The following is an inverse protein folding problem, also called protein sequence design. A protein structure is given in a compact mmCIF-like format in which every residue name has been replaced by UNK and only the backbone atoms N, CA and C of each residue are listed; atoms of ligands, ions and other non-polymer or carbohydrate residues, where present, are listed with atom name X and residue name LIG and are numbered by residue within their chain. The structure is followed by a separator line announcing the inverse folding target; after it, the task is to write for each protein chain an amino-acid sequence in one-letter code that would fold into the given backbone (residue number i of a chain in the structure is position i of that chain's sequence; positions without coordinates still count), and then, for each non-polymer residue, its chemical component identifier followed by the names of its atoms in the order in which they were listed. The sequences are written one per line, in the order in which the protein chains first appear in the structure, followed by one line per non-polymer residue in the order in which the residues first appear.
data_IF_213680097134
#
_entry.id   IF_213680097134
#
_cell.length_a   1.000
_cell.length_b   1.000
_cell.length_c   1.000
_cell.angle_alpha   90.00
_cell.angle_beta   90.00
_cell.angle_gamma   90.00
#
_symmetry.space_group_name_H-M   'P 1'
#
loop_
_entity.id
_entity.type
_entity.pdbx_description
1 polymer ?
#
# COMPACT_ATOMS: atom_id res chain seq x y z
N UNK A 1 28.50 8.31 18.01
CA UNK A 1 28.32 7.52 16.67
C UNK A 1 26.67 7.07 16.97
N UNK A 2 25.08 7.92 16.50
CA UNK A 2 23.99 6.91 17.16
C UNK A 2 24.05 5.61 16.05
N UNK A 3 23.10 4.83 16.84
CA UNK A 3 22.63 3.71 16.06
C UNK A 3 21.35 3.96 15.65
N UNK A 4 21.16 3.02 14.21
CA UNK A 4 19.62 3.01 13.67
C UNK A 4 19.59 1.43 13.40
N UNK A 5 18.33 0.93 14.55
CA UNK A 5 17.93 -0.32 14.36
C UNK A 5 16.84 -0.41 13.36
N UNK A 6 16.58 -1.50 13.27
CA UNK A 6 14.75 -2.05 12.99
C UNK A 6 14.57 -2.56 13.91
N UNK A 7 13.33 -2.43 14.29
CA UNK A 7 12.40 -3.12 15.40
C UNK A 7 11.15 -3.79 14.64
N UNK A 8 10.42 -3.51 13.59
CA UNK A 8 9.61 -4.19 12.90
C UNK A 8 9.47 -4.06 12.07
N UNK A 9 9.15 -5.14 10.85
CA UNK A 9 8.89 -5.82 9.78
C UNK A 9 7.63 -5.92 9.22
N UNK A 10 7.13 -5.05 8.03
CA UNK A 10 5.75 -5.43 7.19
C UNK A 10 6.00 -5.42 5.91
N UNK A 11 5.28 -6.57 5.38
CA UNK A 11 5.76 -6.79 3.72
C UNK A 11 4.02 -7.29 2.93
N UNK A 12 3.78 -6.49 1.91
CA UNK A 12 2.76 -7.48 1.11
C UNK A 12 3.25 -7.47 -0.19
N UNK A 13 3.37 -8.67 -0.86
CA UNK A 13 4.25 -9.12 -1.82
C UNK A 13 3.05 -10.27 -2.56
N UNK A 14 3.90 -10.25 -3.79
CA UNK A 14 2.82 -11.26 -5.00
C UNK A 14 3.52 -12.52 -4.59
N UNK A 15 4.12 -13.01 -3.23
CA UNK A 15 4.38 -14.21 -2.88
C UNK A 15 4.04 -14.36 -1.98
N UNK A 16 3.35 -13.14 -0.97
CA UNK A 16 2.67 -13.65 0.45
C UNK A 16 2.31 -12.10 0.80
N UNK A 17 0.84 -12.35 1.58
CA UNK A 17 0.00 -11.31 1.78
C UNK A 17 0.80 -10.80 3.24
N UNK A 18 1.83 -11.35 3.71
CA UNK A 18 2.52 -10.95 5.35
C UNK A 18 4.39 -11.44 4.81
N UNK A 19 4.54 -10.68 6.17
CA UNK A 19 6.25 -10.96 6.15
C UNK A 19 6.43 -12.69 6.04
N UNK A 20 5.86 -13.84 7.17
CA UNK A 20 5.63 -14.85 7.40
C UNK A 20 5.80 -15.64 5.91
N UNK A 21 4.90 -15.69 5.22
CA UNK A 21 4.37 -16.36 4.06
C UNK A 21 5.09 -16.12 2.76
N UNK A 22 5.49 -14.22 2.66
CA UNK A 22 6.48 -13.67 2.16
C UNK A 22 8.07 -14.32 2.07
N UNK A 23 8.42 -14.23 3.33
CA UNK A 23 9.69 -15.03 3.52
C UNK A 23 9.54 -16.51 3.15
N UNK A 24 8.89 -17.47 3.80
CA UNK A 24 8.65 -18.89 3.18
C UNK A 24 9.10 -19.00 1.62
N UNK A 25 7.92 -18.50 1.15
CA UNK A 25 7.76 -18.48 0.04
C UNK A 25 9.23 -17.98 -1.20
N UNK A 26 10.07 -16.65 -0.59
CA UNK A 26 11.27 -16.82 -1.12
C UNK A 26 12.07 -17.74 -1.32
N UNK A 27 12.22 -18.66 0.24
CA UNK A 27 12.94 -19.22 0.61
C UNK A 27 12.58 -20.72 -0.24
N UNK A 28 11.62 -20.74 -0.40
CA UNK A 28 11.38 -21.83 -1.35
C UNK A 28 11.59 -21.60 -2.59
N UNK A 29 12.31 -20.52 -3.29
CA UNK A 29 12.04 -20.37 -4.62
C UNK A 29 10.67 -19.77 -5.45
N UNK A 30 9.85 -19.92 -4.73
CA UNK A 30 8.56 -19.28 -5.62
C UNK A 30 8.64 -17.85 -6.38
N UNK A 31 8.02 -18.36 -7.54
CA UNK A 31 7.81 -17.19 -8.58
C UNK A 31 6.55 -16.53 -8.10
N UNK A 32 6.30 -15.42 -7.76
CA UNK A 32 5.36 -14.31 -7.89
C UNK A 32 4.55 -13.99 -9.64
N UNK A 33 5.57 -14.08 -10.42
CA UNK A 33 4.89 -13.84 -11.86
C UNK A 33 3.79 -15.09 -11.91
N UNK A 34 2.68 -14.43 -12.91
CA UNK A 34 1.71 -15.01 -13.78
C UNK A 34 0.85 -13.90 -14.45
N UNK A 35 0.39 -14.58 -15.38
CA UNK A 35 -0.56 -13.91 -16.19
C UNK A 35 -1.10 -13.03 -16.09
N UNK A 36 -1.33 -11.82 -16.34
CA UNK A 36 -2.15 -10.42 -15.62
C UNK A 36 -3.69 -10.85 -15.78
N UNK A 37 -4.16 -10.07 -14.20
CA UNK A 37 -5.38 -10.46 -14.45
C UNK A 37 -6.66 -9.41 -14.00
N UNK A 38 -5.42 -8.38 -14.02
CA UNK A 38 -6.20 -7.01 -13.52
C UNK A 38 -6.41 -5.90 -15.37
N UNK A 39 -6.08 -6.66 -15.93
CA UNK A 39 -6.99 -6.27 -17.43
C UNK A 39 -6.34 -7.09 -18.64
N UNK A 40 -7.57 -6.99 -19.17
CA UNK A 40 -6.94 -8.00 -20.84
C UNK A 40 -5.36 -7.67 -21.22
N UNK A 41 -4.45 -8.77 -20.91
CA UNK A 41 -3.12 -8.20 -21.49
C UNK A 41 -2.75 -8.59 -23.29
N UNK A 42 -4.19 -8.99 -24.02
CA UNK A 42 -3.74 -9.45 -25.33
C UNK A 42 -3.36 -8.23 -26.48
N UNK A 43 -3.55 -6.87 -26.02
CA UNK A 43 -3.22 -5.22 -26.63
C UNK A 43 -1.70 -4.96 -26.18
N UNK A 44 -0.39 -5.49 -25.18
CA UNK A 44 0.26 -5.47 -24.80
C UNK A 44 1.50 -6.78 -25.25
N UNK A 45 2.88 -6.14 -25.07
CA UNK A 45 3.39 -6.99 -25.43
C UNK A 45 3.54 -8.03 -24.43
N UNK A 46 3.97 -7.54 -23.04
CA UNK A 46 4.36 -8.38 -21.82
C UNK A 46 2.73 -8.72 -21.04
N UNK A 47 2.55 -10.12 -21.31
CA UNK A 47 1.33 -11.13 -20.79
C UNK A 47 1.43 -11.25 -18.98
N UNK A 48 2.87 -10.98 -18.63
CA UNK A 48 2.91 -11.67 -16.91
C UNK A 48 3.67 -9.90 -16.21
N UNK A 49 2.90 -10.50 -15.02
CA UNK A 49 3.28 -9.35 -14.02
C UNK A 49 3.60 -10.24 -12.36
N UNK A 50 3.99 -9.49 -11.84
CA UNK A 50 4.28 -10.27 -10.40
C UNK A 50 2.96 -9.08 -9.47
N UNK A 51 1.39 -9.66 -9.59
CA UNK A 51 0.33 -9.07 -8.80
C UNK A 51 -0.21 -9.89 -7.38
N UNK A 52 0.13 -8.99 -6.03
CA UNK A 52 -0.65 -9.26 -5.38
C UNK A 52 -1.80 -10.45 -5.38
N UNK A 53 -1.53 -11.17 -5.10
CA UNK A 53 -2.58 -12.34 -4.72
C UNK A 53 -4.03 -11.95 -3.80
N UNK A 54 -5.14 -11.19 -4.04
CA UNK A 54 -6.12 -11.55 -2.93
C UNK A 54 -6.98 -12.32 -2.58
N UNK A 55 -7.18 -12.82 -2.01
CA UNK A 55 -8.04 -13.97 -0.84
C UNK A 55 -8.04 -13.14 0.44
N UNK A 56 -8.76 -14.61 0.90
CA UNK A 56 -9.71 -14.48 2.14
C UNK A 56 -8.56 -14.87 3.54
N UNK A 57 -6.73 -14.15 3.15
CA UNK A 57 -5.99 -14.77 3.74
C UNK A 57 -5.44 -15.81 4.27
N UNK A 58 -5.98 -17.32 3.56
CA UNK A 58 -5.51 -18.22 3.23
C UNK A 58 -4.38 -18.31 2.45
N UNK A 59 -3.41 -19.59 2.51
CA UNK A 59 -2.45 -19.80 1.52
C UNK A 59 -1.35 -18.77 1.65
N UNK A 60 -1.16 -17.56 2.06
CA UNK A 60 -0.36 -16.77 2.02
C UNK A 60 -0.90 -15.58 1.14
N UNK A 61 -2.59 -15.12 0.98
CA UNK A 61 -2.71 -14.55 0.22
C UNK A 61 -3.45 -13.05 1.18
N UNK A 62 -3.50 -12.33 0.23
CA UNK A 62 -3.97 -10.72 1.05
C UNK A 62 -5.72 -11.05 1.17
N UNK A 63 -6.01 -10.64 2.42
CA UNK A 63 -6.99 -10.05 2.70
C UNK A 63 -7.12 -8.71 3.31
N UNK A 64 -7.54 -8.22 2.18
CA UNK A 64 -8.18 -6.48 2.20
C UNK A 64 -9.29 -6.53 3.65
N UNK A 65 -9.52 -6.98 3.95
CA UNK A 65 -10.63 -6.88 5.15
C UNK A 65 -10.21 -6.77 6.36
N UNK A 66 -8.97 -7.34 6.45
CA UNK A 66 -7.98 -7.55 7.61
C UNK A 66 -6.97 -5.99 7.92
N UNK A 67 -7.53 -5.33 6.74
CA UNK A 67 -6.57 -4.35 7.06
C UNK A 67 -7.34 -2.47 6.85
N UNK A 68 -8.26 -3.05 6.13
CA UNK A 68 -9.69 -1.83 6.04
C UNK A 68 -11.08 -2.16 5.42
N UNK A 69 -11.57 -1.64 6.18
CA UNK A 69 -12.96 -1.70 6.11
C UNK A 69 -13.65 -1.19 4.47
N UNK A 70 -14.60 -2.27 4.27
CA UNK A 70 -15.13 -1.60 2.85
C UNK A 70 -15.36 -0.91 2.34
N UNK A 71 -15.82 0.30 3.55
CA UNK A 71 -16.19 1.93 2.31
C UNK A 71 -14.90 2.38 2.76
N UNK A 72 -14.27 2.41 3.58
CA UNK A 72 -13.10 3.19 3.15
C UNK A 72 -12.03 2.76 1.89
N UNK A 73 -12.11 1.73 1.76
CA UNK A 73 -11.32 0.86 0.67
C UNK A 73 -11.82 1.43 -0.62
N UNK A 74 -12.96 1.84 -0.63
CA UNK A 74 -13.51 2.39 -1.55
C UNK A 74 -13.00 3.82 -2.27
N UNK A 75 -12.45 4.33 -1.05
CA UNK A 75 -11.90 5.89 -1.50
C UNK A 75 -10.76 6.28 -1.61
N UNK A 76 -9.59 5.13 -1.67
CA UNK A 76 -8.38 5.00 -1.68
C UNK A 76 -7.98 4.09 -3.30
N UNK A 77 -6.71 4.04 -3.65
CA UNK A 77 -6.20 2.77 -4.78
C UNK A 77 -5.60 2.10 -4.04
N UNK A 78 -5.09 1.08 -4.27
CA UNK A 78 -4.77 -0.43 -4.06
C UNK A 78 -3.18 0.20 -3.19
N UNK A 79 -2.01 1.11 -3.81
CA UNK A 79 -1.16 1.38 -3.82
C UNK A 79 -1.54 1.85 -1.96
N UNK A 80 -2.05 2.57 -1.64
CA UNK A 80 -2.83 2.95 -0.15
C UNK A 80 -3.08 2.03 0.71
N UNK A 81 -3.79 0.79 0.41
CA UNK A 81 -4.19 -0.42 0.96
C UNK A 81 -2.95 -1.13 1.34
N UNK A 82 -2.20 -1.46 0.64
CA UNK A 82 -1.19 -2.04 0.41
C UNK A 82 -0.11 -1.60 1.54
N UNK A 83 0.10 -0.43 1.81
CA UNK A 83 1.68 0.75 2.06
C UNK A 83 0.73 0.78 3.67
N UNK A 84 -0.46 0.80 4.05
CA UNK A 84 -1.59 1.01 5.37
C UNK A 84 -1.61 -0.93 6.13
N UNK A 85 -1.41 -1.99 4.92
CA UNK A 85 -1.33 -2.93 5.40
C UNK A 85 0.52 -3.29 5.96
N UNK A 86 1.11 -3.24 5.32
CA UNK A 86 2.92 -3.40 5.51
C UNK A 86 2.91 -2.48 6.55
N UNK A 87 2.07 -0.89 6.71
CA UNK A 87 2.58 -0.32 8.07
C UNK A 87 2.07 -1.20 9.29
N UNK A 88 0.92 -1.48 9.50
CA UNK A 88 0.06 -2.10 10.51
C UNK A 88 0.87 -3.55 10.77
N UNK A 89 1.41 -3.90 9.81
CA UNK A 89 2.29 -5.06 10.38
C UNK A 89 3.72 -4.79 10.71
N UNK A 90 4.71 -3.74 10.66
CA UNK A 90 5.56 -3.49 10.50
C UNK A 90 4.93 -2.86 12.25
N UNK A 91 4.29 -1.85 12.56
CA UNK A 91 3.80 -1.04 14.13
C UNK A 91 3.42 -2.31 14.87
N UNK A 92 2.86 -3.14 14.42
CA UNK A 92 2.46 -4.53 15.33
C UNK A 92 3.94 -5.26 16.07
N UNK A 93 4.93 -5.96 14.76
CA UNK A 93 6.21 -6.56 14.99
C UNK A 93 7.07 -5.54 16.04
N UNK A 94 7.22 -4.04 15.82
CA UNK A 94 7.47 -3.63 16.32
C UNK A 94 6.97 -3.47 17.99
N UNK A 95 6.07 -3.46 17.85
CA UNK A 95 5.17 -3.23 19.55
C UNK A 95 5.15 -1.66 20.15
N UNK A 96 5.38 -1.37 18.77
CA UNK A 96 4.85 0.56 18.91
C UNK A 96 4.05 1.24 19.08
N UNK A 97 3.11 1.31 19.95
CA UNK A 97 2.15 1.97 20.65
C UNK A 97 2.60 2.93 21.53
N UNK A 98 3.08 4.72 20.78
CA UNK A 98 3.12 5.49 21.59
C UNK A 98 2.22 6.20 22.15
N UNK A 99 2.11 6.03 23.53
CA UNK A 99 0.74 6.35 24.28
C UNK A 99 0.63 8.20 24.81
N UNK A 100 2.14 8.69 24.93
CA UNK A 100 2.60 9.75 25.32
C UNK A 100 2.30 11.07 24.35
N UNK A 101 2.61 11.92 24.51
CA UNK A 101 3.02 13.18 23.51
C UNK A 101 3.91 13.02 22.51
N UNK A 102 4.91 13.12 23.65
CA UNK A 102 6.38 13.45 23.44
C UNK A 102 6.68 12.30 22.18
N UNK A 103 6.75 10.96 22.32
CA UNK A 103 6.49 9.77 21.76
C UNK A 103 6.16 10.19 20.29
N UNK A 104 4.65 10.33 20.21
CA UNK A 104 4.14 10.77 18.94
C UNK A 104 4.58 12.05 18.16
N UNK A 105 5.14 12.80 18.81
CA UNK A 105 5.96 14.08 17.99
C UNK A 105 6.89 12.94 17.61
N UNK A 106 7.71 12.54 18.17
CA UNK A 106 8.93 11.85 17.37
C UNK A 106 8.74 10.81 16.73
N UNK A 107 7.50 10.06 16.46
CA UNK A 107 7.48 9.22 15.67
C UNK A 107 6.84 9.62 14.57
N UNK A 108 7.88 9.55 13.12
CA UNK A 108 7.54 10.30 11.90
C UNK A 108 6.95 9.06 11.34
N UNK A 109 6.46 9.37 9.88
CA UNK A 109 6.22 8.64 8.93
C UNK A 109 6.56 8.90 7.24
N UNK A 110 7.79 8.47 6.59
CA UNK A 110 8.30 8.31 5.39
C UNK A 110 7.92 7.11 4.70
N UNK A 111 6.70 7.41 3.49
CA UNK A 111 6.42 6.17 2.72
C UNK A 111 6.48 6.80 1.28
N UNK A 112 7.56 6.28 0.67
CA UNK A 112 7.62 6.43 -0.95
C UNK A 112 6.87 5.62 -1.79
N UNK A 113 6.48 6.38 -3.23
CA UNK A 113 5.31 5.75 -4.17
C UNK A 113 5.72 6.23 -5.60
N UNK A 114 6.29 5.55 -6.39
CA UNK A 114 6.74 6.08 -7.71
C UNK A 114 5.34 6.75 -8.43
N UNK A 115 4.78 6.49 -8.47
CA UNK A 115 3.31 7.40 -9.41
C UNK A 115 2.13 7.83 -8.52
N UNK A 116 1.62 6.54 -7.26
CA UNK A 116 0.77 6.14 -6.60
C UNK A 116 -0.50 5.85 -7.23
N UNK A 117 -1.86 6.34 -7.12
CA UNK A 117 -3.02 5.87 -7.64
C UNK A 117 -3.40 5.69 -9.10
N UNK A 118 -1.84 5.42 -9.90
CA UNK A 118 -2.54 5.03 -11.08
C UNK A 118 -3.54 4.44 -12.18
N UNK A 119 -4.38 3.46 -11.53
CA UNK A 119 -5.27 2.99 -11.63
C UNK A 119 -6.19 3.19 -11.33
N UNK A 120 -6.50 4.62 -10.15
CA UNK A 120 -7.70 5.24 -9.78
C UNK A 120 -7.69 6.13 -11.08
N UNK A 121 -6.54 7.08 -11.50
CA UNK A 121 -6.55 8.07 -12.52
C UNK A 121 -6.59 7.58 -13.32
N UNK A 122 -6.84 6.32 -14.35
CA UNK A 122 -7.06 6.31 -15.31
C UNK A 122 -8.45 5.58 -15.39
N UNK A 123 -8.90 4.96 -14.26
CA UNK A 123 -10.74 4.80 -14.26
C UNK A 123 -11.38 6.32 -14.11
N UNK A 124 -10.75 7.10 -13.59
CA UNK A 124 -11.75 8.74 -13.64
C UNK A 124 -11.10 9.40 -14.53
N UNK A 125 -10.34 9.04 -15.36
CA UNK A 125 -9.68 10.23 -16.91
C UNK A 125 -10.93 9.33 -17.47
N UNK A 126 -11.23 7.86 -17.95
CA UNK A 126 -12.08 7.55 -18.90
C UNK A 126 -13.30 8.04 -17.95
N UNK A 127 -14.02 7.70 -16.55
CA UNK A 127 -15.45 8.08 -16.63
C UNK A 127 -15.67 9.60 -16.57
N UNK A 128 -14.27 10.73 -16.31
CA UNK A 128 -14.76 11.92 -16.90
C UNK A 128 -14.97 12.45 -18.05
N UNK A 129 -14.40 11.26 -19.21
CA UNK A 129 -14.44 11.57 -20.45
C UNK A 129 -15.99 11.32 -21.25
N UNK A 130 -16.21 10.03 -20.37
CA UNK A 130 -17.68 9.23 -20.80
C UNK A 130 -19.13 10.26 -19.82
N UNK A 131 -18.55 10.49 -18.92
CA UNK A 131 -20.11 11.49 -18.18
C UNK A 131 -19.79 12.33 -17.58
N UNK A 132 -18.44 13.26 -17.85
CA UNK A 132 -18.09 14.51 -17.12
C UNK A 132 -17.87 14.69 -16.06
N UNK A 133 -17.45 15.75 -15.58
CA UNK A 133 -16.62 16.30 -14.68
C UNK A 133 -17.25 16.24 -13.26
N UNK A 134 -18.76 16.28 -13.12
CA UNK A 134 -19.74 15.86 -11.89
C UNK A 134 -19.92 14.36 -11.53
N UNK A 135 -19.09 13.83 -11.95
CA UNK A 135 -19.13 11.92 -11.69
C UNK A 135 -17.66 11.52 -11.13
N UNK A 136 -16.93 12.58 -11.52
CA UNK A 136 -15.70 12.71 -10.60
C UNK A 136 -15.96 12.50 -8.96
N UNK A 137 -15.28 11.49 -8.29
CA UNK A 137 -15.66 10.95 -6.85
C UNK A 137 -14.69 12.36 -6.01
N UNK A 138 -15.62 12.95 -5.16
CA UNK A 138 -14.49 13.76 -4.15
C UNK A 138 -13.32 13.03 -3.42
N UNK A 139 -12.94 11.98 -3.30
CA UNK A 139 -12.28 11.20 -3.24
C UNK A 139 -10.33 11.14 -3.56
N UNK A 140 -11.32 11.50 -5.06
CA UNK A 140 -10.03 11.11 -6.40
C UNK A 140 -8.77 11.29 -5.85
N UNK A 141 -8.69 12.92 -5.80
CA UNK A 141 -7.45 13.21 -4.84
C UNK A 141 -6.48 12.59 -3.55
N UNK A 142 -7.61 12.59 -2.85
CA UNK A 142 -6.91 11.92 -1.81
C UNK A 142 -6.40 10.46 -1.66
N UNK A 143 -7.08 9.97 -3.00
CA UNK A 143 -7.04 8.62 -2.96
C UNK A 143 -5.84 7.79 -3.98
N UNK A 144 -5.90 9.22 -4.41
CA UNK A 144 -4.57 8.90 -5.66
C UNK A 144 -3.23 9.11 -4.96
N UNK A 145 -2.69 10.40 -4.68
CA UNK A 145 -1.98 11.09 -4.29
C UNK A 145 -0.94 10.47 -3.42
N UNK A 146 0.49 10.87 -3.27
CA UNK A 146 1.56 9.38 -3.21
C UNK A 146 1.71 9.93 -1.72
N UNK A 147 1.54 11.59 -1.47
CA UNK A 147 1.54 11.60 0.12
C UNK A 147 0.94 10.99 1.52
N UNK A 148 -0.64 10.77 0.69
CA UNK A 148 -1.66 10.17 1.23
C UNK A 148 -1.42 8.85 1.91
N UNK A 149 -0.54 8.27 1.87
CA UNK A 149 -0.16 6.57 2.35
C UNK A 149 0.57 7.15 3.61
N UNK A 150 1.18 7.89 3.29
CA UNK A 150 2.26 8.30 4.70
C UNK A 150 1.01 9.50 5.98
N UNK A 151 0.48 9.95 5.03
CA UNK A 151 -0.68 10.73 5.79
C UNK A 151 -1.55 10.03 6.50
N UNK A 152 -2.29 9.02 6.03
CA UNK A 152 -3.38 7.86 6.66
C UNK A 152 -2.75 7.18 7.35
N UNK A 153 -1.35 6.79 7.45
CA UNK A 153 -0.25 5.91 8.13
C UNK A 153 -0.23 6.88 9.68
N UNK A 154 0.23 8.31 9.06
CA UNK A 154 0.19 9.19 10.26
C UNK A 154 -1.48 9.44 11.33
N UNK A 155 -2.23 9.47 10.60
CA UNK A 155 -3.76 9.73 11.05
C UNK A 155 -4.06 8.14 12.21
N UNK A 156 -4.01 7.11 11.35
CA UNK A 156 -4.39 6.32 11.84
C UNK A 156 -3.63 5.38 13.13
N UNK A 157 -2.24 5.63 13.06
CA UNK A 157 -1.75 5.89 14.64
C UNK A 157 -1.41 6.63 15.53
N UNK A 158 -1.68 8.13 14.90
CA UNK A 158 -1.62 9.06 15.86
C UNK A 158 -0.08 9.82 15.96
N UNK A 159 0.56 9.56 14.81
CA UNK A 159 1.85 10.05 14.57
C UNK A 159 1.94 11.22 14.14
N UNK A 160 2.74 11.91 15.04
CA UNK A 160 2.71 13.90 14.40
C UNK A 160 4.40 14.20 14.83
N UNK A 161 5.14 13.61 14.03
CA UNK A 161 6.51 13.60 13.89
C UNK A 161 6.64 13.72 12.40
N UNK A 162 7.44 13.97 12.01
CA UNK A 162 7.48 14.48 10.50
C UNK A 162 7.24 13.67 9.43
N UNK A 163 5.94 13.90 8.58
CA UNK A 163 5.32 13.12 7.44
C UNK A 163 5.54 13.61 6.30
N UNK A 164 6.77 12.57 5.20
CA UNK A 164 7.09 12.59 4.03
C UNK A 164 6.55 11.57 3.33
N UNK A 165 6.88 12.06 2.20
CA UNK A 165 6.58 10.84 1.14
C UNK A 165 8.02 11.50 -0.16
N UNK A 166 8.77 10.60 -0.89
CA UNK A 166 9.88 10.24 -1.44
C UNK A 166 9.57 9.65 -2.61
N UNK A 167 9.96 10.56 -3.77
CA UNK A 167 9.89 9.61 -5.42
C UNK A 167 11.12 10.10 -6.06
N UNK A 168 11.74 8.93 -6.33
CA UNK A 168 13.17 9.30 -6.86
C UNK A 168 12.99 8.22 -7.94
N UNK A 169 11.79 7.73 -8.52
CA UNK A 169 11.77 6.88 -9.39
C UNK A 169 12.68 5.53 -9.71
N UNK A 170 13.72 5.66 -10.42
CA UNK A 170 14.83 3.69 -10.51
C UNK A 170 16.24 4.59 -9.83
N UNK A 171 16.08 5.70 -9.05
CA UNK A 171 17.71 6.40 -9.04
C UNK A 171 17.46 5.77 -7.31
#
# INVERSE_FOLDING_TARGET
MRRVVVTGLGLVTPVGGGVEDSWKNILAGKSGAARITQFDPERVTTKYACEVKHGDGTDGTFNADDWMEPKERRKVDDFILYGIAAAAQAVKDADWTPEDEESRLRTGVMIGSGIGGLKSIEATTLLMAEKGPRRVSPFFIPGALINLISGQVGIRYGFKGPNHSVVTACS
#
